data_IF_827649497553
#
_entry.id   IF_827649497553
#
_cell.length_a   1.000
_cell.length_b   1.000
_cell.length_c   1.000
_cell.angle_alpha   90.00
_cell.angle_beta   90.00
_cell.angle_gamma   90.00
#
_symmetry.space_group_name_H-M   'P 1'
#
loop_
_entity.id
_entity.type
_entity.pdbx_description
1 polymer ?
#
# COMPACT_ATOMS: atom_id res chain seq x y z
N UNK A 1 1.86 -21.91 -7.30
CA UNK A 1 1.94 -20.19 -6.81
C UNK A 1 0.99 -19.33 -6.85
N UNK A 2 -0.12 -19.62 -6.15
CA UNK A 2 -1.39 -18.13 -7.02
C UNK A 2 -0.75 -16.83 -7.08
N UNK A 3 -1.37 -16.53 -7.95
CA UNK A 3 -0.79 -14.55 -8.17
C UNK A 3 -1.36 -14.46 -6.80
N UNK A 4 -2.58 -14.26 -6.65
CA UNK A 4 -3.02 -13.50 -5.12
C UNK A 4 -2.17 -13.66 -4.21
N UNK A 5 -1.62 -14.33 -3.98
CA UNK A 5 -0.45 -14.65 -2.82
C UNK A 5 0.52 -13.40 -2.25
N UNK A 6 1.13 -13.14 -3.25
CA UNK A 6 1.87 -12.32 -3.95
C UNK A 6 1.89 -11.04 -3.59
N UNK A 7 0.58 -10.20 -4.09
CA UNK A 7 -0.23 -8.90 -4.20
C UNK A 7 -0.51 -8.61 -2.38
N UNK A 8 -1.00 -9.48 -1.43
CA UNK A 8 -1.64 -9.66 0.03
C UNK A 8 -0.28 -9.37 0.65
N UNK A 9 1.10 -10.06 0.27
CA UNK A 9 2.15 -10.39 1.14
C UNK A 9 2.65 -8.83 0.60
N UNK A 10 2.82 -8.25 -0.39
CA UNK A 10 3.22 -7.48 -0.71
C UNK A 10 2.53 -6.10 0.03
N UNK A 11 1.35 -6.24 0.03
CA UNK A 11 0.17 -5.07 0.95
C UNK A 11 0.93 -5.39 2.12
N UNK A 12 0.85 -6.09 3.02
CA UNK A 12 0.92 -6.78 4.47
C UNK A 12 2.94 -6.37 4.67
N UNK A 13 3.59 -6.25 4.01
CA UNK A 13 5.06 -5.76 4.04
C UNK A 13 5.17 -4.44 3.83
N UNK A 14 4.13 -3.42 2.89
CA UNK A 14 4.00 -2.41 2.73
C UNK A 14 3.28 -1.20 4.03
N UNK A 15 2.51 -2.03 4.69
CA UNK A 15 1.71 -1.82 5.98
C UNK A 15 2.93 -1.60 7.07
N UNK A 16 3.71 -3.34 7.15
CA UNK A 16 4.49 -3.48 8.13
C UNK A 16 5.45 -2.45 8.23
N UNK A 17 5.90 -1.70 6.62
CA UNK A 17 6.87 -1.46 6.48
C UNK A 17 6.64 0.76 6.96
N UNK A 18 5.49 0.94 6.68
CA UNK A 18 4.65 2.32 6.91
C UNK A 18 4.96 2.06 8.71
N UNK A 19 4.08 1.35 9.58
CA UNK A 19 4.14 1.12 10.91
C UNK A 19 5.25 1.73 11.39
N UNK A 20 6.65 0.80 11.08
CA UNK A 20 7.93 1.14 11.09
C UNK A 20 8.55 2.40 11.18
N UNK A 21 8.07 3.39 10.47
CA UNK A 21 8.41 4.79 9.71
C UNK A 21 7.67 5.37 10.47
N UNK A 22 6.71 5.16 10.64
CA UNK A 22 5.84 6.08 11.35
C UNK A 22 5.88 5.91 13.41
N UNK A 23 6.84 4.70 13.84
CA UNK A 23 7.10 4.56 15.04
C UNK A 23 7.99 5.05 15.23
N UNK A 24 9.05 4.92 14.01
CA UNK A 24 10.66 5.86 14.27
C UNK A 24 10.70 7.18 14.28
N UNK A 25 9.43 7.62 13.53
CA UNK A 25 9.04 9.23 13.35
C UNK A 25 9.42 9.94 14.46
N UNK A 26 7.72 8.93 15.61
CA UNK A 26 7.22 9.20 16.72
C UNK A 26 8.59 9.09 17.89
N UNK A 27 9.11 8.33 17.96
CA UNK A 27 10.49 7.96 18.79
C UNK A 27 11.85 9.09 18.91
N UNK A 28 11.85 9.66 17.33
CA UNK A 28 12.21 10.69 17.18
C UNK A 28 12.53 12.19 17.64
N UNK A 29 10.79 12.38 18.13
CA UNK A 29 10.37 13.25 18.88
C UNK A 29 10.38 12.88 20.24
N UNK A 30 11.07 11.60 20.61
CA UNK A 30 10.78 10.92 22.21
C UNK A 30 11.88 11.29 22.84
N UNK A 31 12.90 11.12 21.84
CA UNK A 31 14.76 10.94 22.03
C UNK A 31 15.05 12.34 21.97
N UNK A 32 16.10 12.78 22.96
CA UNK A 32 16.92 13.77 23.05
C UNK A 32 17.37 13.56 22.02
N UNK A 33 18.55 14.67 21.26
CA UNK A 33 17.40 16.08 21.25
C UNK A 33 15.99 16.61 20.45
N UNK A 34 15.23 17.07 21.55
CA UNK A 34 13.89 17.77 21.61
C UNK A 34 13.74 18.40 20.37
N UNK A 35 13.14 18.22 19.55
CA UNK A 35 12.28 19.41 18.97
C UNK A 35 13.21 19.12 17.13
N UNK A 36 14.33 18.17 16.94
CA UNK A 36 14.82 18.11 15.90
C UNK A 36 14.68 16.70 15.33
N UNK A 37 13.65 16.74 14.45
CA UNK A 37 13.75 15.14 13.73
C UNK A 37 15.21 15.19 12.89
N UNK A 38 16.12 13.87 12.82
CA UNK A 38 17.54 14.43 11.93
C UNK A 38 16.51 13.82 10.30
N UNK A 39 17.08 14.68 9.58
CA UNK A 39 16.91 14.10 8.25
C UNK A 39 16.89 13.16 7.18
N UNK A 40 17.58 11.91 8.25
CA UNK A 40 17.94 10.71 7.64
C UNK A 40 16.71 9.79 8.46
N UNK A 41 16.07 10.55 9.31
CA UNK A 41 14.41 9.65 9.91
C UNK A 41 13.22 10.29 9.13
N UNK A 42 13.46 11.52 8.49
CA UNK A 42 12.55 11.84 7.69
C UNK A 42 12.72 11.28 6.24
N UNK A 43 13.79 11.55 5.43
CA UNK A 43 14.32 10.62 4.46
C UNK A 43 13.94 8.91 4.52
N UNK A 44 14.09 8.39 5.34
CA UNK A 44 13.69 7.26 5.78
C UNK A 44 11.81 7.27 5.47
N UNK A 45 11.51 7.61 6.01
CA UNK A 45 10.05 7.72 6.37
C UNK A 45 9.42 8.25 4.75
N UNK A 46 9.91 9.13 4.06
CA UNK A 46 9.14 9.45 2.62
C UNK A 46 9.96 8.21 1.97
N UNK A 47 11.11 7.05 2.40
CA UNK A 47 11.09 5.87 1.79
C UNK A 47 9.90 4.97 2.03
N UNK A 48 9.34 5.21 3.09
CA UNK A 48 8.65 3.74 3.62
C UNK A 48 7.56 4.26 2.50
N UNK A 49 7.01 5.35 2.56
CA UNK A 49 5.96 5.92 2.05
C UNK A 49 5.97 5.81 0.84
N UNK A 50 6.66 6.28 -0.32
CA UNK A 50 7.25 6.01 -1.70
C UNK A 50 6.72 4.52 -2.23
N UNK A 51 7.19 3.81 -1.34
CA UNK A 51 7.50 2.03 -1.33
C UNK A 51 5.66 1.85 -1.61
N UNK A 52 4.62 2.13 -0.35
CA UNK A 52 3.73 2.10 0.37
C UNK A 52 2.82 2.54 -0.68
N UNK A 53 3.20 4.17 -1.13
CA UNK A 53 2.53 4.56 -2.43
C UNK A 53 2.05 3.74 -3.66
N UNK A 54 3.91 3.09 -3.56
CA UNK A 54 3.79 2.36 -5.42
C UNK A 54 2.78 1.50 -5.33
N UNK A 55 2.78 0.35 -4.13
CA UNK A 55 2.30 -0.96 -3.66
C UNK A 55 0.73 -0.28 -3.62
N UNK A 56 0.10 0.63 -2.91
CA UNK A 56 -1.39 0.63 -3.19
C UNK A 56 -1.37 1.07 -4.11
N UNK A 57 -1.00 2.37 -5.05
CA UNK A 57 -1.14 2.77 -6.11
C UNK A 57 -1.80 2.04 -7.08
N UNK A 58 -0.67 0.47 -7.07
CA UNK A 58 -0.76 -0.56 -8.20
C UNK A 58 -2.07 -1.42 -8.35
N UNK A 59 -2.20 -1.87 -6.61
CA UNK A 59 -3.40 -2.63 -6.11
C UNK A 59 -4.55 -1.61 -6.50
N UNK A 60 -4.91 -0.54 -6.00
CA UNK A 60 -6.06 -0.28 -6.22
C UNK A 60 -6.54 0.18 -7.52
N UNK A 61 -5.43 -0.05 -8.43
CA UNK A 61 -5.19 0.32 -9.83
C UNK A 61 -6.19 -0.95 -10.51
N UNK A 62 -5.61 -2.23 -10.04
CA UNK A 62 -5.76 -3.55 -10.53
C UNK A 62 -6.94 -3.96 -10.07
N UNK A 63 -7.51 -3.37 -8.71
CA UNK A 63 -8.38 -4.21 -8.20
C UNK A 63 -9.65 -3.32 -9.31
N UNK A 64 -9.49 -1.97 -9.44
CA UNK A 64 -10.69 -1.28 -10.08
C UNK A 64 -10.44 -1.99 -11.64
N UNK A 65 -9.59 -1.78 -12.12
CA UNK A 65 -9.96 -2.83 -13.50
C UNK A 65 -10.19 -4.04 -13.50
N UNK A 66 -10.23 -4.89 -12.84
CA UNK A 66 -10.73 -6.10 -12.07
C UNK A 66 -12.02 -6.53 -12.12
N UNK A 67 -12.76 -5.51 -11.18
CA UNK A 67 -13.95 -5.13 -11.06
C UNK A 67 -14.90 -4.80 -12.05
N UNK A 68 -14.19 -4.10 -12.94
CA UNK A 68 -14.79 -3.06 -14.36
C UNK A 68 -14.67 -4.21 -15.38
N UNK A 69 -13.20 -5.43 -15.36
CA UNK A 69 -13.98 -6.65 -16.06
C UNK A 69 -15.28 -7.52 -16.34
N UNK A 70 -15.23 -7.56 -14.29
CA UNK A 70 -16.01 -8.63 -13.96
C UNK A 70 -17.48 -8.42 -13.97
N UNK A 71 -18.03 -7.30 -13.90
CA UNK A 71 -19.18 -6.52 -13.98
C UNK A 71 -19.10 -6.31 -15.76
N UNK A 72 -18.19 -5.92 -16.38
CA UNK A 72 -18.50 -6.52 -17.97
C UNK A 72 -19.19 -7.99 -18.05
N UNK A 73 -18.36 -8.76 -18.24
CA UNK A 73 -18.86 -10.36 -18.11
C UNK A 73 -20.19 -10.66 -17.33
N UNK A 74 -20.30 -10.52 -16.10
CA UNK A 74 -21.61 -10.69 -15.16
C UNK A 74 -22.63 -9.46 -16.41
N UNK A 75 -22.60 -8.70 -16.79
CA UNK A 75 -24.03 -7.83 -17.66
C UNK A 75 -24.42 -8.42 -19.31
N UNK A 76 -22.69 -9.17 -19.71
CA UNK A 76 -23.06 -9.88 -21.03
C UNK A 76 -23.42 -11.29 -20.72
N UNK A 77 -23.51 -12.07 -19.40
CA UNK A 77 -23.56 -13.33 -19.14
C UNK A 77 -25.40 -13.41 -18.96
N UNK A 78 -25.76 -11.94 -17.95
CA UNK A 78 -27.81 -11.92 -18.07
C UNK A 78 -28.07 -11.14 -19.33
N UNK A 79 -27.48 -10.45 -20.14
CA UNK A 79 -27.96 -10.42 -21.45
C UNK A 79 -28.37 -11.55 -22.15
N UNK A 80 -26.98 -12.75 -22.14
CA UNK A 80 -27.87 -13.76 -22.87
C UNK A 80 -28.37 -14.70 -22.57
N UNK A 81 -28.58 -15.03 -21.25
CA UNK A 81 -29.74 -15.62 -20.73
C UNK A 81 -30.97 -14.83 -20.66
N UNK A 82 -31.70 -13.91 -20.66
CA UNK A 82 -32.81 -13.03 -20.74
C UNK A 82 -33.47 -13.27 -22.15
#
# INVERSE_FOLDING_TARGET
MKKETKEEVQIYTAVGMLMSGVGLSVAGFIVEPTGQIHESVLWFFAQCLMYAGGIFGIGVYVTTKFNHLVDKLKDKEENKNG
#
